data_IF_839307779148
#
_entry.id   IF_839307779148
#
_cell.length_a   1.000
_cell.length_b   1.000
_cell.length_c   1.000
_cell.angle_alpha   90.00
_cell.angle_beta   90.00
_cell.angle_gamma   90.00
#
_symmetry.space_group_name_H-M   'P 1'
#
loop_
_entity.id
_entity.type
_entity.pdbx_description
1 polymer ?
#
# COMPACT_ATOMS: atom_id res chain seq x y z
N UNK A 1 -16.73 -5.10 -11.78
CA UNK A 1 -15.92 -4.15 -12.44
C UNK A 1 -16.99 -2.65 -13.03
N UNK A 2 -16.23 -1.94 -12.66
CA UNK A 2 -16.94 -0.67 -13.64
C UNK A 2 -16.45 -1.11 -15.21
N UNK A 3 -15.00 -1.03 -15.41
CA UNK A 3 -14.90 -1.63 -16.42
C UNK A 3 -14.56 -2.88 -16.63
N UNK A 4 -15.04 -3.33 -17.82
CA UNK A 4 -14.59 -4.50 -18.29
C UNK A 4 -15.94 -5.56 -18.44
N UNK A 5 -17.19 -5.10 -19.41
CA UNK A 5 -18.34 -5.90 -19.62
C UNK A 5 -18.70 -6.69 -20.01
N UNK A 6 -17.66 -7.53 -20.35
CA UNK A 6 -17.54 -9.01 -21.45
C UNK A 6 -19.02 -9.90 -20.90
N UNK A 7 -18.65 -10.22 -19.48
CA UNK A 7 -19.66 -11.43 -18.91
C UNK A 7 -20.53 -10.81 -18.17
N UNK A 8 -21.01 -9.03 -17.77
CA UNK A 8 -21.65 -8.75 -17.63
C UNK A 8 -23.30 -8.79 -18.47
N UNK A 9 -22.46 -8.42 -19.35
CA UNK A 9 -23.04 -8.34 -20.98
C UNK A 9 -23.94 -9.51 -21.84
N UNK A 10 -23.55 -10.55 -20.89
CA UNK A 10 -23.33 -11.72 -21.32
C UNK A 10 -24.71 -13.10 -20.15
N UNK A 11 -23.90 -12.51 -19.10
CA UNK A 11 -24.86 -12.80 -18.00
C UNK A 11 -26.12 -12.51 -16.67
N UNK A 12 -25.70 -11.18 -17.24
CA UNK A 12 -26.66 -10.23 -16.36
C UNK A 12 -25.60 -9.85 -15.78
N UNK A 13 -26.40 -8.78 -14.67
CA UNK A 13 -25.88 -7.89 -13.67
C UNK A 13 -25.19 -8.56 -12.23
N UNK A 14 -25.60 -9.66 -12.01
CA UNK A 14 -25.67 -10.33 -11.00
C UNK A 14 -24.38 -10.97 -10.68
N UNK A 15 -23.65 -11.13 -12.43
CA UNK A 15 -22.77 -12.46 -12.51
C UNK A 15 -21.63 -11.95 -11.55
N UNK A 16 -21.29 -11.02 -11.44
CA UNK A 16 -20.68 -10.22 -10.57
C UNK A 16 -20.29 -10.77 -9.08
N UNK A 17 -21.28 -10.84 -8.49
CA UNK A 17 -21.68 -11.22 -6.87
C UNK A 17 -21.52 -12.85 -7.58
N UNK A 18 -22.13 -13.35 -8.05
CA UNK A 18 -21.78 -15.02 -8.31
C UNK A 18 -20.88 -15.20 -8.71
N UNK A 19 -19.65 -14.84 -9.10
CA UNK A 19 -18.44 -14.61 -9.13
C UNK A 19 -17.72 -14.41 -7.97
N UNK A 20 -17.80 -13.83 -6.85
CA UNK A 20 -17.51 -13.64 -5.71
C UNK A 20 -17.77 -14.74 -4.96
N UNK A 21 -18.90 -15.02 -5.06
CA UNK A 21 -19.71 -16.26 -3.82
C UNK A 21 -18.80 -17.55 -4.51
N UNK A 22 -19.35 -18.06 -5.82
CA UNK A 22 -17.89 -19.10 -5.96
C UNK A 22 -16.85 -19.50 -6.01
N UNK A 23 -16.00 -17.83 -6.11
CA UNK A 23 -14.75 -17.37 -5.26
C UNK A 23 -14.76 -18.04 -3.66
N UNK A 24 -15.43 -17.65 -2.94
CA UNK A 24 -15.31 -17.61 -1.82
C UNK A 24 -15.94 -19.29 -1.21
N UNK A 25 -16.37 -19.69 -1.93
CA UNK A 25 -16.80 -21.08 -2.21
C UNK A 25 -15.68 -22.22 -2.28
N UNK A 26 -15.00 -21.73 -3.33
CA UNK A 26 -13.81 -22.57 -3.27
C UNK A 26 -12.55 -22.19 -2.40
N UNK A 27 -12.18 -21.10 -2.00
CA UNK A 27 -11.25 -20.87 -1.31
C UNK A 27 -11.68 -19.78 -0.03
N UNK A 28 -12.68 -20.37 1.21
CA UNK A 28 -12.64 -19.40 2.37
C UNK A 28 -12.03 -18.73 2.74
N UNK A 29 -10.63 -19.15 2.85
CA UNK A 29 -9.77 -17.88 3.20
C UNK A 29 -9.14 -16.95 2.19
N UNK A 30 -9.61 -17.00 1.23
CA UNK A 30 -8.81 -15.75 0.04
C UNK A 30 -9.79 -13.83 0.98
N UNK A 31 -8.76 -13.51 0.33
CA UNK A 31 -9.71 -11.93 0.61
C UNK A 31 -9.96 -11.68 -0.63
N UNK A 32 -11.13 -11.32 -1.30
CA UNK A 32 -11.74 -10.97 -2.30
C UNK A 32 -11.79 -9.28 -2.83
N UNK A 33 -10.52 -9.13 -3.75
CA UNK A 33 -10.83 -7.64 -3.80
C UNK A 33 -11.68 -7.31 -4.87
N UNK A 34 -12.73 -6.33 -5.03
CA UNK A 34 -12.89 -5.44 -5.93
C UNK A 34 -11.58 -5.05 -6.77
N UNK A 35 -11.41 -4.84 -8.05
CA UNK A 35 -10.28 -4.34 -8.94
C UNK A 35 -10.28 -3.25 -9.79
N UNK A 36 -10.28 -1.91 -10.20
CA UNK A 36 -10.64 -1.11 -11.38
C UNK A 36 -9.57 -0.15 -11.18
N UNK A 37 -9.48 0.59 -12.45
CA UNK A 37 -8.13 1.86 -13.06
C UNK A 37 -9.76 3.27 -12.89
N UNK A 38 -8.75 4.18 -13.02
CA UNK A 38 -9.27 5.73 -12.82
C UNK A 38 -9.83 5.86 -11.99
N UNK A 39 -10.36 5.67 -10.84
CA UNK A 39 -11.15 5.74 -9.80
C UNK A 39 -9.97 6.68 -8.92
N UNK A 40 -8.76 6.95 -8.69
CA UNK A 40 -7.94 7.42 -8.04
C UNK A 40 -7.75 9.12 -8.92
N UNK A 41 -8.20 9.18 -9.97
CA UNK A 41 -7.37 10.20 -11.16
C UNK A 41 -8.17 11.33 -11.28
N UNK A 42 -9.34 10.98 -11.12
CA UNK A 42 -10.63 12.04 -11.64
C UNK A 42 -10.57 12.41 -13.39
N UNK A 43 -9.88 11.59 -14.00
CA UNK A 43 -9.33 11.51 -15.39
C UNK A 43 -10.83 10.99 -16.09
N UNK A 44 -11.66 10.26 -15.71
CA UNK A 44 -12.93 9.75 -16.10
C UNK A 44 -13.87 9.74 -15.57
N UNK A 45 -15.24 10.85 -16.38
CA UNK A 45 -16.13 11.16 -15.33
C UNK A 45 -17.12 10.27 -15.39
N UNK A 46 -16.61 9.08 -16.00
CA UNK A 46 -17.81 7.40 -15.71
C UNK A 46 -17.17 6.76 -14.72
N UNK A 47 -16.12 6.97 -14.19
CA UNK A 47 -15.23 6.38 -12.98
C UNK A 47 -14.78 6.95 -11.76
N UNK A 48 -15.83 7.19 -11.04
CA UNK A 48 -15.69 8.03 -9.64
C UNK A 48 -15.74 6.79 -8.71
N UNK A 49 -15.02 7.66 -7.40
CA UNK A 49 -14.98 6.60 -6.13
C UNK A 49 -16.92 6.41 -5.68
N UNK A 50 -17.66 7.66 -6.30
CA UNK A 50 -18.97 7.02 -5.87
C UNK A 50 -19.70 6.14 -6.54
N UNK A 51 -19.25 5.96 -7.64
CA UNK A 51 -19.55 4.68 -8.38
C UNK A 51 -18.44 3.82 -8.31
N UNK A 52 -17.85 3.68 -7.68
CA UNK A 52 -17.15 2.55 -6.93
C UNK A 52 -17.84 1.93 -6.20
N UNK A 53 -17.98 2.88 -5.21
CA UNK A 53 -18.89 2.78 -3.94
C UNK A 53 -19.99 1.93 -4.27
N UNK A 54 -21.07 2.37 -5.18
CA UNK A 54 -21.88 1.94 -5.55
C UNK A 54 -22.15 0.07 -6.09
N UNK A 55 -20.63 0.07 -6.76
CA UNK A 55 -20.71 -1.34 -7.46
C UNK A 55 -20.70 -2.65 -6.01
N UNK A 56 -19.47 -1.87 -4.92
CA UNK A 56 -19.55 -2.40 -4.01
C UNK A 56 -21.03 -2.88 -3.11
N UNK A 57 -21.41 -2.03 -2.88
CA UNK A 57 -22.47 -2.45 -1.93
C UNK A 57 -23.44 -2.78 -3.51
N UNK A 58 -23.23 -3.15 -4.46
CA UNK A 58 -24.47 -3.90 -5.27
C UNK A 58 -23.96 -5.56 -5.11
N UNK A 59 -22.69 -5.45 -4.96
CA UNK A 59 -21.80 -6.81 -4.81
C UNK A 59 -22.34 -7.61 -3.08
N UNK A 60 -22.15 -6.52 -1.88
CA UNK A 60 -22.57 -7.13 -1.22
C UNK A 60 -23.77 -7.33 -1.00
N UNK A 61 -24.86 -6.62 -1.51
CA UNK A 61 -26.51 -6.87 -1.36
C UNK A 61 -26.89 -8.25 -2.46
N UNK A 62 -25.61 -8.23 -3.11
CA UNK A 62 -25.49 -9.69 -3.69
C UNK A 62 -25.22 -11.49 -3.02
N UNK A 63 -24.67 -10.64 -2.03
CA UNK A 63 -24.60 -11.89 -0.93
C UNK A 63 -22.52 -11.97 -1.35
N UNK A 64 -22.15 -11.05 -2.02
CA UNK A 64 -20.39 -11.12 -1.89
C UNK A 64 -20.10 -10.62 -0.68
N UNK A 65 -18.99 -11.79 -0.69
CA UNK A 65 -17.97 -11.10 0.07
C UNK A 65 -16.86 -10.65 -0.30
N UNK A 66 -17.23 -9.24 -0.41
CA UNK A 66 -15.98 -8.00 -0.57
C UNK A 66 -15.34 -7.75 0.63
N UNK A 67 -13.35 -8.28 0.32
CA UNK A 67 -12.55 -7.84 1.37
C UNK A 67 -11.55 -7.26 1.51
N UNK A 68 -11.81 -6.58 0.40
CA UNK A 68 -10.87 -5.03 -0.40
C UNK A 68 -11.23 -4.62 -1.28
N UNK A 69 -10.73 -2.81 -1.63
CA UNK A 69 -10.73 -2.64 -2.61
C UNK A 69 -9.34 -1.97 -3.12
N UNK A 70 -9.25 -2.69 -4.65
CA UNK A 70 -8.31 -2.32 -5.55
C UNK A 70 -8.34 -1.03 -6.03
N UNK A 71 -7.50 -0.61 -6.10
CA UNK A 71 -6.73 0.79 -7.25
C UNK A 71 -5.51 0.27 -8.27
N UNK A 72 -6.31 0.32 -9.47
CA UNK A 72 -4.85 -0.54 -10.42
C UNK A 72 -3.70 1.03 -10.16
N UNK A 73 -4.05 2.08 -10.14
CA UNK A 73 -2.87 2.83 -10.19
C UNK A 73 -1.93 3.36 -10.92
N UNK A 74 -2.98 3.01 -12.05
CA UNK A 74 -2.04 3.49 -13.78
C UNK A 74 -2.42 5.00 -13.88
N UNK A 75 -1.27 5.83 -13.04
CA UNK A 75 -1.27 7.12 -13.05
C UNK A 75 -0.64 8.11 -13.86
N UNK A 76 -1.05 9.15 -14.29
CA UNK A 76 -0.37 10.67 -15.16
C UNK A 76 -0.90 11.52 -14.86
N UNK A 77 0.23 12.25 -14.34
CA UNK A 77 -0.04 13.86 -13.87
C UNK A 77 -0.85 14.02 -12.82
N UNK A 78 -0.51 12.92 -11.54
CA UNK A 78 -1.45 13.05 -10.48
C UNK A 78 -1.35 14.14 -9.73
N UNK A 79 -2.88 14.17 -9.47
CA UNK A 79 -2.98 15.88 -8.50
C UNK A 79 -3.33 15.18 -6.99
N UNK A 80 -2.32 15.40 -6.04
CA UNK A 80 -2.64 14.82 -4.57
C UNK A 80 -3.59 15.05 -3.90
N UNK A 81 -4.68 16.02 -3.81
CA UNK A 81 -5.80 16.62 -3.52
C UNK A 81 -6.79 15.49 -3.99
N UNK A 82 -6.84 14.90 -5.53
CA UNK A 82 -7.69 14.09 -6.04
C UNK A 82 -7.56 13.06 -5.52
N UNK A 83 -6.38 12.50 -5.28
CA UNK A 83 -6.23 11.08 -4.89
C UNK A 83 -6.39 11.44 -3.73
N UNK A 84 -6.44 12.06 -2.89
CA UNK A 84 -6.28 12.01 -1.01
C UNK A 84 -8.17 11.95 -1.30
N UNK A 85 -9.05 12.89 -1.81
CA UNK A 85 -10.09 12.81 -1.63
C UNK A 85 -10.91 11.47 -2.38
N UNK A 86 -10.38 10.55 -3.34
CA UNK A 86 -11.00 9.38 -3.98
C UNK A 86 -10.44 8.48 -2.22
N UNK A 87 -9.30 8.52 -1.86
CA UNK A 87 -9.33 7.49 -0.84
C UNK A 87 -10.12 8.06 0.51
N UNK A 88 -10.42 9.02 0.94
CA UNK A 88 -11.45 9.22 2.08
C UNK A 88 -12.82 8.72 1.49
N UNK A 89 -13.64 8.69 0.38
CA UNK A 89 -14.64 8.16 -0.37
C UNK A 89 -14.73 6.85 0.20
N UNK A 90 -13.69 6.23 -0.52
CA UNK A 90 -13.16 5.35 -0.53
C UNK A 90 -13.54 4.17 1.10
N UNK A 91 -12.48 5.00 1.88
CA UNK A 91 -12.44 4.44 3.04
C UNK A 91 -13.84 4.56 3.47
N UNK A 92 -14.84 4.79 3.79
CA UNK A 92 -16.21 4.84 3.76
C UNK A 92 -16.70 3.43 3.59
N UNK A 93 -16.26 2.60 2.92
CA UNK A 93 -16.72 0.94 3.09
C UNK A 93 -16.45 0.30 3.70
N UNK A 94 -15.34 1.06 5.27
CA UNK A 94 -14.61 0.14 5.76
C UNK A 94 -14.03 -1.22 5.47
N UNK A 95 -13.31 -0.85 4.56
CA UNK A 95 -12.21 -2.21 3.70
C UNK A 95 -11.01 -1.43 3.69
N UNK A 96 -9.99 -2.45 3.82
CA UNK A 96 -8.63 -2.21 3.28
C UNK A 96 -8.53 -1.60 1.76
N UNK A 97 -8.14 -0.46 1.50
CA UNK A 97 -7.70 0.02 -0.35
C UNK A 97 -5.95 -1.07 -0.03
N UNK A 98 -5.64 -0.88 -1.55
CA UNK A 98 -4.15 -1.42 -2.14
C UNK A 98 -4.84 -0.84 -3.44
N UNK A 99 -3.17 -0.08 -4.12
CA UNK A 99 -3.26 0.41 -5.01
C UNK A 99 -2.57 -0.84 -5.44
N UNK A 100 -2.76 -1.77 -6.17
CA UNK A 100 -2.51 -3.41 -6.53
C UNK A 100 -1.77 -2.94 -7.93
N UNK A 101 -1.79 -1.97 -8.61
CA UNK A 101 -0.45 -2.13 -9.91
C UNK A 101 0.06 -1.07 -10.22
N UNK A 102 0.52 -0.39 -9.40
CA UNK A 102 1.21 0.89 -9.50
C UNK A 102 2.01 1.27 -10.19
N UNK A 103 1.80 2.23 -11.21
CA UNK A 103 2.82 2.78 -12.49
C UNK A 103 2.40 3.84 -12.28
N UNK A 104 3.47 4.94 -13.22
CA UNK A 104 3.22 6.64 -13.20
C UNK A 104 4.05 6.60 -14.67
N UNK A 105 2.95 6.73 -15.43
CA UNK A 105 3.82 7.27 -17.16
C UNK A 105 3.65 8.77 -17.22
N UNK A 106 5.18 9.52 -17.43
CA UNK A 106 5.46 10.47 -17.89
C UNK A 106 7.11 10.25 -18.42
N UNK A 107 7.60 10.78 -19.25
CA UNK A 107 8.23 10.77 -20.64
C UNK A 107 9.59 11.80 -19.83
N UNK A 108 9.06 13.13 -19.40
CA UNK A 108 10.56 13.33 -18.25
C UNK A 108 10.45 12.65 -17.39
N UNK A 109 11.77 11.91 -17.43
CA UNK A 109 11.92 11.11 -15.84
C UNK A 109 12.13 11.97 -14.41
N UNK A 110 12.15 12.82 -14.38
CA UNK A 110 12.68 14.10 -13.74
C UNK A 110 11.07 14.46 -13.00
N UNK A 111 10.02 15.28 -13.93
CA UNK A 111 8.53 14.91 -13.83
C UNK A 111 7.93 13.43 -13.48
N UNK A 112 8.28 12.59 -13.72
CA UNK A 112 8.07 11.37 -13.79
C UNK A 112 8.47 10.60 -11.86
N UNK A 113 9.71 11.10 -11.50
CA UNK A 113 10.37 10.72 -9.83
C UNK A 113 8.94 11.88 -9.38
N UNK A 114 8.78 12.92 -9.08
CA UNK A 114 8.35 14.07 -8.69
C UNK A 114 6.68 13.16 -8.90
N UNK A 115 6.03 13.53 -9.62
CA UNK A 115 4.95 12.28 -9.48
C UNK A 115 4.41 11.29 -9.10
N UNK A 116 5.34 10.61 -8.91
CA UNK A 116 5.42 8.56 -8.23
C UNK A 116 5.56 9.30 -6.76
N UNK A 117 6.00 10.55 -6.35
CA UNK A 117 6.36 11.15 -5.01
C UNK A 117 4.79 11.80 -4.68
N UNK A 118 4.27 12.18 -5.17
CA UNK A 118 2.73 12.19 -5.31
C UNK A 118 1.70 11.26 -4.67
N UNK A 119 1.60 10.06 -5.63
CA UNK A 119 1.25 8.95 -5.34
C UNK A 119 1.40 8.24 -4.48
N UNK A 120 3.12 8.26 -4.31
CA UNK A 120 3.36 7.60 -2.63
C UNK A 120 3.07 8.33 -1.30
N UNK A 121 2.99 9.46 -1.05
CA UNK A 121 3.04 10.60 0.07
C UNK A 121 1.63 10.34 0.11
N UNK A 122 0.62 10.49 -0.78
CA UNK A 122 -0.57 9.91 -0.82
C UNK A 122 -1.30 9.16 -0.23
N UNK A 123 -0.88 7.91 -0.49
CA UNK A 123 -1.13 6.57 -0.38
C UNK A 123 -0.71 6.00 1.20
N UNK A 124 0.52 6.95 1.34
CA UNK A 124 1.44 6.63 2.63
C UNK A 124 0.83 7.09 3.83
N UNK A 125 0.25 8.33 3.60
CA UNK A 125 -0.51 9.41 4.48
C UNK A 125 -1.95 8.73 4.82
N UNK A 126 -2.55 8.03 3.93
CA UNK A 126 -4.00 7.68 4.03
C UNK A 126 -4.21 6.26 4.83
N UNK A 127 -4.99 6.26 6.10
CA UNK A 127 -4.87 5.05 7.06
C UNK A 127 -5.57 3.71 6.74
N UNK A 128 -6.58 4.10 5.69
CA UNK A 128 -7.24 3.12 4.90
C UNK A 128 -6.69 2.14 4.04
N UNK A 129 -4.85 2.90 3.42
CA UNK A 129 -4.66 1.95 2.77
C UNK A 129 -3.15 1.03 3.16
N UNK A 130 -3.60 -0.11 3.32
CA UNK A 130 -2.67 -1.21 3.70
C UNK A 130 -1.78 -1.63 2.79
N UNK A 131 -1.70 -1.34 1.42
CA UNK A 131 -0.70 -1.83 0.38
C UNK A 131 -0.64 -1.09 -1.20
N UNK A 132 0.79 -1.22 -2.02
CA UNK A 132 1.32 -0.77 -2.48
C UNK A 132 2.21 -1.52 -3.56
N UNK A 133 1.50 -2.24 -4.58
CA UNK A 133 2.27 -3.27 -5.31
C UNK A 133 2.40 -2.64 -6.98
N UNK A 134 3.69 -2.53 -6.97
CA UNK A 134 3.82 -2.23 -8.72
C UNK A 134 3.51 -3.03 -10.05
N UNK A 135 2.97 -2.49 -10.91
CA UNK A 135 2.52 -3.29 -11.72
C UNK A 135 3.65 -3.71 -12.19
N UNK A 136 4.95 -3.32 -12.76
CA UNK A 136 5.89 -3.91 -12.82
C UNK A 136 7.47 -2.72 -12.34
N UNK A 137 8.84 -2.72 -13.08
CA UNK A 137 9.50 -1.81 -12.58
C UNK A 137 10.91 -1.29 -14.03
N UNK A 138 10.85 -2.56 -14.52
CA UNK A 138 11.97 -2.77 -16.03
C UNK A 138 11.77 -2.28 -16.76
N UNK A 139 12.45 -0.95 -17.54
CA UNK A 139 12.24 -0.61 -18.54
C UNK A 139 12.89 -1.67 -19.79
N UNK A 140 11.73 -1.68 -20.82
CA UNK A 140 11.56 -2.96 -21.76
C UNK A 140 10.63 -4.00 -21.56
N UNK A 141 10.36 -4.29 -20.01
CA UNK A 141 9.41 -5.41 -19.66
C UNK A 141 8.00 -4.22 -18.89
N UNK A 142 7.91 -3.32 -18.88
CA UNK A 142 6.87 -2.96 -18.85
C UNK A 142 5.55 -2.48 -19.89
N UNK A 143 4.25 -2.65 -19.81
CA UNK A 143 3.41 -2.20 -20.66
C UNK A 143 2.98 -0.68 -20.97
N UNK A 144 3.70 0.11 -20.50
CA UNK A 144 3.69 1.27 -20.65
C UNK A 144 5.43 1.82 -20.77
N UNK A 145 5.51 2.63 -22.14
CA UNK A 145 7.12 2.71 -22.35
C UNK A 145 7.73 3.23 -20.95
N UNK A 146 6.72 4.53 -20.57
CA UNK A 146 7.08 5.94 -19.82
C UNK A 146 7.16 5.72 -18.45
N UNK A 147 7.25 4.28 -17.65
CA UNK A 147 6.48 3.94 -16.52
C UNK A 147 7.71 3.01 -16.10
N UNK A 148 9.02 2.81 -16.08
CA UNK A 148 9.66 2.01 -15.50
C UNK A 148 10.65 2.96 -14.12
N UNK A 149 10.85 1.93 -13.08
CA UNK A 149 11.85 2.28 -12.38
C UNK A 149 13.16 2.36 -12.29
N UNK A 150 13.65 1.61 -13.27
CA UNK A 150 14.94 0.45 -13.58
C UNK A 150 14.93 0.94 -14.86
N UNK A 151 16.25 1.26 -15.60
CA UNK A 151 16.74 1.35 -16.85
C UNK A 151 16.45 0.00 -17.42
N UNK A 152 17.24 -0.92 -18.91
CA UNK A 152 16.79 -1.86 -19.17
C UNK A 152 18.39 -2.78 -18.92
N UNK A 153 19.62 -2.44 -18.21
CA UNK A 153 20.64 -2.82 -17.35
C UNK A 153 20.63 -3.15 -16.26
N UNK A 154 19.35 -2.84 -14.85
CA UNK A 154 18.79 -2.93 -13.93
C UNK A 154 19.25 -2.13 -13.23
N UNK A 155 19.79 -0.73 -13.53
CA UNK A 155 20.19 0.57 -13.14
C UNK A 155 19.13 1.71 -12.46
N UNK A 156 18.78 1.55 -10.98
CA UNK A 156 17.75 2.84 -10.70
C UNK A 156 17.88 3.97 -11.72
N UNK A 157 16.82 4.61 -12.28
CA UNK A 157 16.45 5.68 -12.88
C UNK A 157 16.10 6.76 -12.01
N UNK A 158 15.79 7.97 -12.16
CA UNK A 158 15.45 9.29 -11.09
C UNK A 158 13.71 9.04 -10.39
N UNK A 159 12.94 8.44 -11.07
CA UNK A 159 12.01 7.55 -10.35
C UNK A 159 12.38 6.71 -9.65
N UNK A 160 12.73 5.69 -9.49
CA UNK A 160 13.43 4.58 -8.93
C UNK A 160 13.95 4.85 -8.10
N UNK A 161 15.30 5.87 -8.20
CA UNK A 161 16.02 6.68 -7.08
C UNK A 161 15.03 7.46 -5.58
N UNK A 162 14.14 8.01 -6.44
CA UNK A 162 12.63 8.73 -5.86
C UNK A 162 12.29 7.61 -4.55
N UNK A 163 11.85 6.79 -5.43
CA UNK A 163 10.95 5.26 -4.35
C UNK A 163 12.19 5.27 -3.10
N UNK A 164 13.20 4.69 -3.75
CA UNK A 164 14.65 4.37 -2.90
C UNK A 164 14.76 5.49 -1.78
N UNK A 165 14.74 6.53 -1.91
CA UNK A 165 14.73 8.00 -1.21
C UNK A 165 13.54 7.70 -0.11
N UNK A 166 11.79 7.84 -0.80
CA UNK A 166 11.04 7.84 0.24
C UNK A 166 11.07 6.81 0.95
N UNK A 167 11.36 5.81 0.60
CA UNK A 167 11.64 4.38 1.72
C UNK A 167 12.47 4.65 2.29
N UNK A 168 13.39 4.98 2.01
CA UNK A 168 14.54 5.50 3.49
C UNK A 168 14.00 6.55 4.32
N UNK A 169 13.03 7.52 4.05
CA UNK A 169 12.26 8.79 4.44
C UNK A 169 11.40 7.93 5.60
N UNK A 170 11.11 7.39 5.25
CA UNK A 170 10.10 6.59 6.15
C UNK A 170 10.42 5.39 7.35
N UNK A 171 11.61 5.18 6.92
CA UNK A 171 12.25 4.41 8.07
C UNK A 171 12.23 4.85 9.36
N UNK A 172 11.76 4.27 10.75
CA UNK A 172 12.53 4.77 11.92
C UNK A 172 13.68 4.11 12.73
N UNK A 173 14.52 4.53 13.11
CA UNK A 173 15.46 4.02 13.57
C UNK A 173 15.50 4.77 14.89
N UNK A 174 15.43 4.17 16.30
CA UNK A 174 15.78 4.58 17.30
C UNK A 174 16.49 4.12 18.63
N UNK A 175 17.83 4.44 19.24
CA UNK A 175 18.80 4.04 19.96
C UNK A 175 18.44 4.78 21.86
N UNK A 176 18.49 3.74 22.65
CA UNK A 176 18.80 4.58 23.91
C UNK A 176 18.67 4.13 25.28
N UNK A 177 18.70 4.45 26.42
CA UNK A 177 18.41 3.48 27.48
C UNK A 177 17.07 3.80 27.55
N UNK A 178 16.19 2.46 29.03
CA UNK A 178 15.20 2.10 29.50
C UNK A 178 15.43 3.62 30.59
N UNK A 179 14.49 3.74 30.81
CA UNK A 179 14.11 4.78 31.96
C UNK A 179 14.38 3.53 33.41
N UNK A 180 13.97 4.38 34.51
CA UNK A 180 13.95 3.76 35.68
C UNK A 180 12.54 2.94 36.15
N UNK A 181 11.72 3.18 35.15
CA UNK A 181 9.92 2.55 34.70
C UNK A 181 10.13 1.17 33.63
N UNK A 182 11.74 0.58 33.15
CA UNK A 182 12.05 0.06 32.19
C UNK A 182 11.33 0.08 30.81
N UNK A 183 11.28 1.63 30.38
CA UNK A 183 10.40 2.22 29.40
C UNK A 183 11.39 2.74 28.92
N UNK A 184 10.85 2.63 26.96
CA UNK A 184 12.04 3.48 26.23
C UNK A 184 10.22 4.08 24.89
N UNK A 185 10.65 5.43 24.89
CA UNK A 185 9.99 6.24 24.10
C UNK A 185 10.31 6.57 23.32
N UNK A 186 9.53 6.31 22.03
CA UNK A 186 10.11 6.82 20.08
C UNK A 186 9.04 7.38 19.54
N UNK A 187 9.53 8.22 18.69
CA UNK A 187 8.38 8.38 17.74
C UNK A 187 9.00 7.77 16.45
N UNK A 188 8.11 6.85 15.81
CA UNK A 188 8.50 6.10 14.33
C UNK A 188 7.13 6.25 13.79
N UNK A 189 7.72 6.06 12.71
CA UNK A 189 6.77 5.66 11.35
C UNK A 189 5.76 4.37 12.16
N UNK A 190 4.49 4.38 10.69
CA UNK A 190 3.77 3.37 11.12
C UNK A 190 4.15 2.22 10.40
N UNK A 191 4.16 0.93 10.97
CA UNK A 191 5.00 -0.32 10.73
C UNK A 191 5.24 -1.13 11.62
N UNK A 192 6.35 -2.47 11.17
CA UNK A 192 6.34 -3.59 12.25
C UNK A 192 8.20 -3.37 12.56
N UNK A 193 8.18 -3.16 13.74
CA UNK A 193 9.34 -2.82 14.27
C UNK A 193 9.98 -4.22 14.81
N UNK A 194 11.44 -4.35 14.72
CA UNK A 194 12.18 -5.40 15.40
C UNK A 194 12.94 -4.87 16.50
N UNK A 195 12.35 -5.01 18.12
CA UNK A 195 13.41 -4.41 19.12
C UNK A 195 14.67 -5.84 19.72
N UNK A 196 15.65 -4.63 19.85
CA UNK A 196 16.99 -5.35 20.25
C UNK A 196 16.87 -4.85 21.63
N UNK A 197 17.06 -5.54 22.56
CA UNK A 197 17.63 -5.45 23.89
C UNK A 197 18.80 -5.91 24.45
N UNK A 198 20.01 -4.65 24.92
CA UNK A 198 21.47 -5.30 25.33
C UNK A 198 21.40 -4.85 26.59
N UNK A 199 21.27 -6.52 27.38
CA UNK A 199 21.67 -5.73 29.17
C UNK A 199 23.56 -6.29 28.89
N UNK A 200 23.60 -6.11 30.51
CA UNK A 200 25.43 -6.72 30.77
C UNK A 200 25.45 -8.10 30.62
N UNK A 201 24.19 -9.39 30.64
CA UNK A 201 24.51 -10.32 30.50
C UNK A 201 24.25 -10.87 28.83
N UNK A 202 24.31 -9.56 27.96
CA UNK A 202 24.33 -10.15 26.22
C UNK A 202 23.53 -9.09 25.75
N UNK A 203 22.90 -9.57 24.14
CA UNK A 203 22.19 -8.70 23.69
C UNK A 203 20.85 -9.87 23.76
N UNK A 204 19.39 -9.51 23.23
CA UNK A 204 18.12 -10.56 22.97
C UNK A 204 17.28 -9.99 21.77
N UNK A 205 16.78 -10.47 21.26
CA UNK A 205 15.69 -10.02 20.24
C UNK A 205 14.33 -10.04 20.97
N UNK A 206 13.63 -8.94 21.58
CA UNK A 206 12.33 -9.21 22.12
C UNK A 206 11.26 -9.14 21.70
N UNK A 207 11.17 -8.78 20.08
CA UNK A 207 9.43 -8.85 19.50
C UNK A 207 9.31 -8.01 18.03
N UNK A 208 8.79 -8.43 17.23
CA UNK A 208 8.20 -7.89 16.28
C UNK A 208 6.24 -7.42 16.83
N UNK A 209 6.79 -5.58 16.90
CA UNK A 209 5.79 -5.32 17.34
C UNK A 209 4.63 -4.17 15.75
N UNK A 210 3.70 -4.11 15.79
CA UNK A 210 2.85 -3.22 14.62
C UNK A 210 3.06 -1.78 15.74
N UNK A 211 3.46 -0.87 15.12
CA UNK A 211 4.23 0.42 16.18
C UNK A 211 2.62 1.30 15.24
N UNK A 212 1.82 1.76 15.95
CA UNK A 212 0.73 2.63 15.96
C UNK A 212 1.13 3.98 15.57
N UNK A 213 0.24 4.76 15.17
CA UNK A 213 1.14 6.90 14.80
C UNK A 213 1.52 7.46 15.94
N UNK A 214 1.25 6.92 17.08
CA UNK A 214 1.84 6.75 18.41
C UNK A 214 1.95 5.94 19.47
N UNK A 215 2.87 4.72 19.28
CA UNK A 215 2.73 4.00 20.36
C UNK A 215 4.07 3.42 21.33
N UNK A 216 3.46 3.88 22.61
CA UNK A 216 4.10 3.86 23.67
C UNK A 216 4.58 2.32 23.92
N UNK A 217 5.59 2.34 24.37
CA UNK A 217 6.01 0.65 24.95
C UNK A 217 7.07 0.63 25.93
N UNK A 218 6.44 -0.65 26.86
CA UNK A 218 7.00 -0.59 28.24
C UNK A 218 7.40 -2.16 28.60
N UNK A 219 9.26 -2.18 28.30
CA UNK A 219 9.82 -3.47 29.07
C UNK A 219 9.76 -3.29 30.53
N UNK A 220 9.96 -4.49 31.24
CA UNK A 220 10.06 -4.44 32.64
C UNK A 220 11.78 -4.96 32.77
N UNK A 221 13.06 -4.28 32.46
CA UNK A 221 14.11 -4.83 32.92
C UNK A 221 15.04 -3.94 33.30
N UNK A 222 16.12 -4.16 34.44
CA UNK A 222 16.92 -3.79 35.36
C UNK A 222 17.75 -2.31 34.11
N UNK A 223 18.21 -1.64 35.59
CA UNK A 223 18.62 -0.47 35.29
C UNK A 223 20.06 0.21 34.37
N UNK A 224 20.54 -0.85 33.32
CA UNK A 224 22.00 -0.85 32.67
C UNK A 224 21.72 -1.33 31.44
N UNK A 225 20.82 -1.31 30.99
CA UNK A 225 19.82 -1.97 29.44
C UNK A 225 19.60 -0.55 28.51
N UNK A 226 20.67 -1.17 27.03
CA UNK A 226 20.03 -0.19 26.19
C UNK A 226 19.13 -1.09 25.06
N UNK A 227 18.80 -0.16 24.37
CA UNK A 227 17.33 -0.54 23.46
C UNK A 227 18.12 -0.04 21.51
N UNK A 228 17.90 -0.49 21.14
CA UNK A 228 17.95 -0.15 19.78
C UNK A 228 16.36 -0.84 19.10
N UNK A 229 15.75 0.23 18.84
CA UNK A 229 14.69 -0.43 17.55
C UNK A 229 15.03 0.05 16.41
N UNK A 230 14.89 -1.43 15.12
CA UNK A 230 14.88 -1.10 14.06
C UNK A 230 13.90 -1.14 13.33
N UNK A 231 13.39 -0.04 12.21
CA UNK A 231 12.25 -0.50 11.39
C UNK A 231 12.46 -1.70 10.82
N UNK A 232 11.38 -2.72 10.73
CA UNK A 232 11.50 -3.86 9.58
C UNK A 232 10.96 -3.86 8.31
N UNK A 233 9.74 -3.25 8.32
CA UNK A 233 8.86 -3.25 7.41
C UNK A 233 7.76 -2.21 6.90
N UNK A 234 7.81 -1.30 5.87
CA UNK A 234 6.07 -0.49 5.86
C UNK A 234 5.78 -1.19 4.51
N UNK A 235 4.76 -2.13 4.34
CA UNK A 235 3.83 -2.40 3.18
C UNK A 235 4.44 -3.46 2.80
N UNK A 236 3.87 -4.82 2.09
CA UNK A 236 3.67 -5.49 1.45
C UNK A 236 4.21 -4.87 0.02
N UNK A 237 5.01 -4.05 0.05
CA UNK A 237 5.49 -3.35 -1.49
C UNK A 237 5.93 -5.03 -2.50
N UNK A 238 5.20 -5.63 -3.01
CA UNK A 238 5.64 -6.94 -3.62
C UNK A 238 6.05 -6.33 -5.62
N UNK A 239 6.97 -6.69 -6.16
CA UNK A 239 7.40 -5.93 -6.97
C UNK A 239 7.40 -7.23 -7.81
N UNK A 240 6.06 -8.11 -8.56
CA UNK A 240 6.50 -9.21 -9.71
C UNK A 240 7.43 -8.57 -10.69
N UNK A 241 8.09 -9.43 -11.01
CA UNK A 241 8.98 -9.85 -12.22
C UNK A 241 8.68 -10.35 -12.84
N UNK A 242 8.13 -10.90 -13.86
CA UNK A 242 7.68 -11.64 -15.03
C UNK A 242 8.91 -12.35 -15.22
N UNK A 243 9.38 -14.35 -14.92
CA UNK A 243 10.17 -14.92 -14.70
C UNK A 243 10.46 -15.57 -16.47
#
# INVERSE_FOLDING_TARGET
MLHGRFFRDRLGDDVAALMFREAARLDPGAKLFVNDYNVECANDPNETPERYMALIDDLRRGGAQVGGIGLQGHVSKPVGEVICDALDKLAAADLPIWITELDVGEQDEALRADDLEVVLREAYAHPAVEGVIFWGIMQGHMWRLDAALLNADGTLNLAGQRFVDLRSEWMSNARGRVDAEGQFKFRGFHGTYVVQLTTPAGTKMLKTTKGTRRSCWTSTTSDDSSINIIFSHYYAITIYTDS
#
